data_IF_895699765679
#
_entry.id   IF_895699765679
#
_cell.length_a   1.000
_cell.length_b   1.000
_cell.length_c   1.000
_cell.angle_alpha   90.00
_cell.angle_beta   90.00
_cell.angle_gamma   90.00
#
_symmetry.space_group_name_H-M   'P 1'
#
loop_
_entity.id
_entity.type
_entity.pdbx_description
1 polymer ?
#
# COMPACT_ATOMS: atom_id res chain seq x y z
N UNK A 1 -5.13 -1.40 15.28
CA UNK A 1 -5.10 -2.16 13.52
C UNK A 1 -3.78 -1.82 13.02
N UNK A 2 -3.56 -0.17 12.46
CA UNK A 2 -2.34 0.41 11.51
C UNK A 2 -0.78 0.35 12.46
N UNK A 3 -1.48 1.04 13.96
CA UNK A 3 -0.19 1.17 14.84
C UNK A 3 -0.07 -0.77 14.71
N UNK A 4 -0.62 -1.39 14.99
CA UNK A 4 -0.68 -3.14 14.81
C UNK A 4 -0.12 -3.83 13.90
N UNK A 5 -0.46 -3.52 12.51
CA UNK A 5 0.35 -3.64 11.12
C UNK A 5 1.93 -3.03 11.28
N UNK A 6 2.12 -1.67 11.61
CA UNK A 6 3.54 -1.24 12.08
C UNK A 6 4.02 -2.49 12.86
N UNK A 7 3.67 -2.78 14.41
CA UNK A 7 4.37 -3.45 15.11
C UNK A 7 4.70 -5.04 14.74
N UNK A 8 3.45 -5.66 13.79
CA UNK A 8 4.06 -6.77 13.46
C UNK A 8 5.25 -6.93 11.93
N UNK A 9 4.85 -5.67 11.23
CA UNK A 9 6.63 -5.54 9.98
C UNK A 9 7.41 -5.66 11.28
N UNK A 10 7.59 -4.82 12.06
CA UNK A 10 8.83 -4.66 13.10
C UNK A 10 8.96 -5.99 13.66
N UNK A 11 8.41 -6.89 14.27
CA UNK A 11 8.37 -7.68 15.16
C UNK A 11 8.80 -8.86 13.99
N UNK A 12 8.48 -9.15 13.13
CA UNK A 12 8.66 -10.19 11.75
C UNK A 12 10.19 -9.83 11.27
N UNK A 13 10.77 -8.73 10.88
CA UNK A 13 12.29 -7.88 11.18
C UNK A 13 13.00 -8.94 11.93
N UNK A 14 12.85 -7.66 13.17
CA UNK A 14 13.42 -8.22 14.16
C UNK A 14 13.30 -9.36 15.08
N UNK A 15 12.46 -10.72 14.18
CA UNK A 15 12.72 -12.21 14.37
C UNK A 15 13.69 -12.71 13.52
N UNK A 16 13.05 -12.08 12.40
CA UNK A 16 14.15 -12.52 11.65
C UNK A 16 15.66 -12.06 11.34
N UNK A 17 16.10 -11.03 12.26
CA UNK A 17 17.48 -10.59 12.32
C UNK A 17 17.89 -11.31 13.66
N UNK A 18 17.06 -11.85 14.81
CA UNK A 18 17.22 -12.28 16.16
C UNK A 18 17.35 -13.61 15.53
N UNK A 19 17.09 -15.04 14.89
CA UNK A 19 16.81 -16.08 14.83
C UNK A 19 18.02 -16.08 14.52
N UNK A 20 18.52 -17.57 14.95
CA UNK A 20 20.08 -18.67 15.00
C UNK A 20 19.49 -19.91 14.28
N UNK A 21 18.46 -19.67 13.35
CA UNK A 21 17.96 -20.74 12.84
C UNK A 21 16.65 -20.10 12.25
N UNK A 22 16.56 -20.72 10.67
CA UNK A 22 18.12 -21.11 9.96
C UNK A 22 19.04 -20.10 9.58
N UNK A 23 20.18 -20.25 9.34
CA UNK A 23 21.34 -19.19 9.42
C UNK A 23 21.48 -18.47 8.05
N UNK A 24 20.92 -16.97 8.09
CA UNK A 24 20.73 -16.28 6.67
C UNK A 24 22.39 -15.72 6.19
N UNK A 25 22.99 -15.34 5.11
CA UNK A 25 23.74 -14.70 4.66
C UNK A 25 24.11 -13.60 4.98
N UNK A 26 25.48 -13.14 5.61
CA UNK A 26 25.69 -11.72 6.37
C UNK A 26 25.05 -10.48 5.18
N UNK A 27 24.42 -10.53 3.80
CA UNK A 27 23.90 -9.52 2.71
C UNK A 27 22.74 -9.88 3.14
N UNK A 28 22.07 -10.54 3.24
CA UNK A 28 20.71 -10.55 3.97
C UNK A 28 20.93 -9.98 5.56
N UNK A 29 20.95 -10.42 6.26
CA UNK A 29 21.26 -10.00 7.35
C UNK A 29 21.84 -8.13 7.52
N UNK A 30 22.30 -7.76 7.20
CA UNK A 30 22.74 -6.37 6.73
C UNK A 30 21.25 -5.67 5.94
N UNK A 31 20.56 -6.28 5.01
CA UNK A 31 19.36 -5.88 4.53
C UNK A 31 18.52 -5.99 5.94
N UNK A 32 18.08 -6.92 6.15
CA UNK A 32 16.96 -6.81 7.51
C UNK A 32 17.27 -5.73 8.69
N UNK A 33 18.55 -6.16 9.02
CA UNK A 33 19.50 -4.62 10.14
C UNK A 33 18.72 -3.30 9.89
N UNK A 34 18.98 -2.88 8.19
CA UNK A 34 18.99 -1.65 7.92
C UNK A 34 17.57 -1.11 7.78
N UNK A 35 16.52 -2.55 6.94
CA UNK A 35 15.52 -2.33 7.10
C UNK A 35 14.49 -1.84 8.54
N UNK A 36 15.11 -3.02 9.65
CA UNK A 36 14.38 -3.01 11.25
C UNK A 36 15.15 -1.61 11.71
N UNK A 37 15.98 -0.93 11.28
CA UNK A 37 16.50 0.72 11.71
C UNK A 37 15.05 1.66 11.58
N UNK A 38 15.18 1.49 9.65
CA UNK A 38 14.48 2.34 8.68
C UNK A 38 12.83 2.29 9.28
N UNK A 39 12.42 0.98 9.54
CA UNK A 39 10.92 1.17 10.19
C UNK A 39 10.81 1.93 11.22
N UNK A 40 11.60 1.44 12.19
CA UNK A 40 11.62 2.37 13.60
C UNK A 40 12.10 3.70 13.27
N UNK A 41 12.32 4.10 12.76
CA UNK A 41 11.81 5.81 12.19
C UNK A 41 10.96 6.45 12.13
N UNK A 42 10.98 7.67 12.94
CA UNK A 42 9.23 8.41 12.77
C UNK A 42 9.00 8.80 11.46
N UNK A 43 9.80 8.94 10.56
CA UNK A 43 8.76 9.06 9.41
C UNK A 43 7.80 7.45 9.08
N UNK A 44 8.41 6.57 9.66
CA UNK A 44 7.51 5.34 8.92
C UNK A 44 6.52 4.81 9.98
N UNK A 45 6.62 5.69 11.13
CA UNK A 45 5.27 6.17 12.03
C UNK A 45 4.29 6.89 11.54
N UNK A 46 4.54 8.01 10.52
CA UNK A 46 3.56 9.00 9.55
C UNK A 46 3.58 8.22 8.78
N UNK A 47 4.19 7.33 7.67
CA UNK A 47 3.71 6.56 7.01
C UNK A 47 2.71 5.47 7.32
N UNK A 48 2.58 5.17 8.08
CA UNK A 48 1.26 3.69 8.61
C UNK A 48 0.25 4.78 9.27
N UNK A 49 0.37 6.33 9.35
CA UNK A 49 -0.46 7.17 10.17
C UNK A 49 -0.80 7.19 11.50
N UNK A 50 0.41 6.75 11.93
CA UNK A 50 0.60 6.79 13.56
C UNK A 50 0.97 8.07 14.01
N UNK A 51 0.35 9.44 14.37
CA UNK A 51 0.54 10.52 14.65
C UNK A 51 0.28 10.36 16.26
N UNK A 52 1.23 11.19 16.78
CA UNK A 52 0.91 11.72 18.29
C UNK A 52 0.65 10.88 18.82
N UNK A 53 1.23 10.11 19.41
CA UNK A 53 1.27 8.88 20.28
C UNK A 53 2.48 8.31 21.02
N UNK A 54 2.61 8.78 22.33
CA UNK A 54 3.31 8.52 23.48
C UNK A 54 4.43 7.35 23.52
N UNK A 55 3.41 6.26 23.00
CA UNK A 55 4.10 5.16 22.37
C UNK A 55 3.46 4.05 21.21
N UNK A 56 3.73 4.20 20.26
CA UNK A 56 3.26 3.33 19.20
C UNK A 56 2.46 1.77 19.97
N UNK A 57 3.24 1.07 20.31
CA UNK A 57 2.89 -0.15 21.16
C UNK A 57 1.32 0.46 22.14
N UNK A 58 1.20 1.36 22.89
CA UNK A 58 0.14 1.26 23.71
C UNK A 58 -0.84 2.04 22.79
N UNK A 59 -1.06 2.29 21.48
CA UNK A 59 -1.71 2.25 20.77
C UNK A 59 -2.40 1.11 19.68
N UNK A 60 -1.01 0.17 19.71
CA UNK A 60 -1.36 -1.10 18.74
C UNK A 60 -2.37 -1.53 19.95
N UNK A 61 -2.12 -1.88 21.35
CA UNK A 61 -2.75 -2.42 22.19
C UNK A 61 -4.44 -1.66 22.95
N UNK A 62 -4.19 -1.01 22.44
CA UNK A 62 -5.84 -0.26 22.62
C UNK A 62 -6.64 -0.82 21.53
N UNK A 63 -7.08 -1.80 21.73
CA UNK A 63 -8.96 -2.02 20.90
C UNK A 63 -9.75 -1.42 21.89
N UNK A 64 -10.30 -1.29 20.42
CA UNK A 64 -11.74 -0.23 21.23
C UNK A 64 -12.69 -0.67 21.97
N UNK A 65 -12.51 -1.35 22.65
CA UNK A 65 -13.46 -1.90 24.17
C UNK A 65 -13.56 -0.58 24.38
N UNK A 66 -14.06 0.01 24.52
CA UNK A 66 -15.24 0.94 25.72
C UNK A 66 -16.33 0.44 25.88
N UNK A 67 -16.16 -0.50 26.91
CA UNK A 67 -16.91 -0.90 27.58
C UNK A 67 -18.55 -0.53 28.24
N UNK A 68 -19.46 -0.65 27.95
CA UNK A 68 -21.10 0.32 27.99
C UNK A 68 -21.32 0.09 29.43
N UNK A 69 -20.56 -0.22 30.98
CA UNK A 69 -21.27 0.59 32.17
C UNK A 69 -21.30 1.62 33.04
N UNK A 70 -20.39 2.72 32.12
CA UNK A 70 -20.22 4.03 33.35
C UNK A 70 -20.60 5.18 33.01
N UNK A 71 -21.59 5.41 32.25
CA UNK A 71 -22.71 6.66 31.88
C UNK A 71 -23.96 6.51 31.89
N UNK A 72 -24.54 6.28 32.88
CA UNK A 72 -25.52 6.50 33.29
C UNK A 72 -25.57 7.81 34.05
N UNK A 73 -26.32 9.21 33.03
CA UNK A 73 -26.81 10.23 34.11
C UNK A 73 -26.16 11.52 33.14
N UNK A 74 -27.28 12.09 32.25
CA UNK A 74 -27.18 13.17 31.40
C UNK A 74 -27.37 13.32 30.08
N UNK A 75 -28.48 13.92 29.63
CA UNK A 75 -29.09 13.97 28.48
C UNK A 75 -28.56 14.61 27.11
N UNK A 76 -28.07 14.16 26.27
CA UNK A 76 -28.77 15.01 24.98
C UNK A 76 -27.50 13.91 23.98
N UNK A 77 -28.28 13.07 23.00
CA UNK A 77 -27.80 12.43 21.84
C UNK A 77 -27.27 13.42 20.53
N UNK A 78 -26.28 13.56 21.05
CA UNK A 78 -25.30 13.80 19.59
C UNK A 78 -24.30 13.00 19.46
N UNK A 79 -25.00 12.12 18.33
CA UNK A 79 -23.97 11.43 18.02
C UNK A 79 -23.11 11.94 17.41
N UNK A 80 -21.12 12.52 18.08
CA UNK A 80 -20.63 13.41 17.95
C UNK A 80 -20.38 12.65 16.21
N UNK A 81 -20.60 12.76 15.39
CA UNK A 81 -20.35 12.10 14.05
C UNK A 81 -18.33 12.02 14.12
N UNK A 82 -18.09 10.63 14.52
CA UNK A 82 -16.44 10.84 14.55
C UNK A 82 -15.85 11.14 13.44
N UNK A 83 -14.82 12.49 13.62
CA UNK A 83 -14.00 13.23 12.67
C UNK A 83 -13.76 12.32 11.36
N UNK A 84 -14.29 12.28 10.59
CA UNK A 84 -13.70 12.03 8.77
C UNK A 84 -12.20 11.91 8.92
N UNK A 85 -11.54 12.76 9.70
CA UNK A 85 -9.87 12.79 9.38
C UNK A 85 -9.74 11.37 10.67
N UNK A 86 -10.29 10.52 10.72
CA UNK A 86 -9.25 9.34 11.00
C UNK A 86 -8.47 9.07 9.52
N UNK A 87 -7.00 10.19 9.82
CA UNK A 87 -6.10 10.17 8.31
C UNK A 87 -5.89 8.67 7.64
N UNK A 88 -6.63 8.92 6.43
CA UNK A 88 -6.57 7.59 5.62
C UNK A 88 -4.78 6.99 5.45
N UNK A 89 -4.61 6.14 5.20
CA UNK A 89 -2.93 6.11 4.81
C UNK A 89 -3.37 6.44 3.60
N UNK A 90 -2.21 7.31 3.10
CA UNK A 90 -2.54 7.76 1.95
C UNK A 90 -1.68 6.91 0.75
N UNK A 91 -2.34 6.95 -0.61
CA UNK A 91 -1.38 6.17 -1.63
C UNK A 91 -0.35 6.16 -1.44
N UNK A 92 0.48 7.53 -1.36
CA UNK A 92 1.78 7.76 -1.11
C UNK A 92 2.65 7.12 -0.37
N UNK A 93 1.91 6.87 0.86
CA UNK A 93 2.61 6.34 1.67
C UNK A 93 2.59 5.22 1.90
N UNK A 94 1.30 4.37 0.92
CA UNK A 94 1.49 2.74 1.02
C UNK A 94 2.26 2.52 -0.27
N UNK A 95 2.59 3.13 -1.23
CA UNK A 95 3.71 2.70 -2.19
C UNK A 95 5.31 3.15 -1.26
N UNK A 96 5.25 4.20 -0.57
CA UNK A 96 6.08 4.18 -0.14
C UNK A 96 6.98 2.42 1.14
N UNK A 97 5.88 2.23 2.04
CA UNK A 97 5.82 1.01 2.62
C UNK A 97 6.02 -0.05 1.71
N UNK A 98 5.33 -0.04 1.06
CA UNK A 98 5.48 -1.54 -0.09
C UNK A 98 6.35 -1.52 -0.82
N UNK A 99 7.26 -0.51 -1.36
CA UNK A 99 8.52 -0.45 -1.87
C UNK A 99 9.55 -1.27 -1.11
N UNK A 100 9.20 -0.17 0.44
CA UNK A 100 10.56 -1.15 1.11
C UNK A 100 10.21 -2.56 1.70
N UNK A 101 8.88 -2.74 1.72
CA UNK A 101 8.32 -4.27 1.61
C UNK A 101 9.27 -5.50 0.41
N UNK A 102 8.71 -4.63 -0.60
CA UNK A 102 9.56 -5.85 -1.59
C UNK A 102 10.92 -5.57 -1.54
N UNK A 103 12.00 -4.77 -1.35
CA UNK A 103 13.07 -4.66 -1.25
C UNK A 103 13.43 -5.67 -0.17
N UNK A 104 13.18 -6.40 1.09
CA UNK A 104 12.56 -6.91 1.86
C UNK A 104 13.26 -8.64 1.28
N UNK A 105 11.99 -8.71 0.52
CA UNK A 105 11.60 -9.94 -0.03
C UNK A 105 11.81 -10.20 -1.56
N UNK A 106 12.88 -9.14 -2.02
CA UNK A 106 13.75 -9.76 -3.08
C UNK A 106 14.73 -9.94 -2.59
N UNK A 107 15.58 -9.62 -1.20
CA UNK A 107 16.50 -9.53 -0.59
C UNK A 107 16.76 -11.41 -0.75
N UNK A 108 15.14 -11.87 0.37
CA UNK A 108 15.40 -12.72 1.27
C UNK A 108 14.65 -14.19 0.13
N UNK A 109 14.19 -13.69 -1.34
CA UNK A 109 14.04 -14.41 -2.78
C UNK A 109 14.98 -14.77 -3.34
N UNK A 110 16.44 -13.96 -2.72
CA UNK A 110 18.21 -14.70 -3.47
C UNK A 110 18.18 -15.43 -2.47
N UNK A 111 18.05 -15.54 -0.92
CA UNK A 111 18.36 -16.49 0.10
C UNK A 111 18.06 -17.80 -0.79
N UNK A 112 16.84 -18.05 -0.56
CA UNK A 112 15.78 -18.81 -1.06
C UNK A 112 15.26 -19.00 -2.39
N UNK A 113 15.93 -18.96 -3.41
CA UNK A 113 14.85 -19.01 -4.93
C UNK A 113 13.96 -20.18 -4.77
N UNK A 114 13.84 -21.10 -4.19
CA UNK A 114 12.66 -21.78 -4.55
C UNK A 114 10.92 -21.10 -4.05
N UNK A 115 10.94 -19.99 -3.20
CA UNK A 115 10.39 -19.81 -2.29
C UNK A 115 9.21 -18.96 -3.29
N UNK A 116 8.23 -19.32 -3.20
CA UNK A 116 7.11 -18.53 -3.81
C UNK A 116 6.40 -17.46 -3.44
N UNK A 117 7.04 -16.54 -2.51
CA UNK A 117 6.22 -15.59 -2.44
C UNK A 117 5.77 -14.44 -2.72
N UNK A 118 7.08 -13.85 -3.83
CA UNK A 118 7.16 -12.87 -4.23
C UNK A 118 5.47 -13.40 -5.79
N UNK A 119 5.58 -14.15 -6.48
CA UNK A 119 4.74 -14.39 -6.86
C UNK A 119 3.10 -14.69 -6.19
N UNK A 120 2.95 -14.83 -5.11
CA UNK A 120 1.72 -14.89 -4.39
C UNK A 120 1.75 -13.91 -3.89
N UNK A 121 2.21 -13.18 -3.42
CA UNK A 121 2.08 -11.44 -3.44
C UNK A 121 1.32 -10.64 -4.60
N UNK A 122 2.29 -10.58 -5.84
CA UNK A 122 1.54 -10.17 -6.67
C UNK A 122 0.70 -10.60 -7.49
N UNK A 123 0.07 -12.71 -7.80
CA UNK A 123 -0.94 -12.85 -7.37
C UNK A 123 -2.39 -12.35 -6.95
N UNK A 124 -2.17 -12.61 -5.50
CA UNK A 124 -3.10 -11.97 -4.63
C UNK A 124 -3.30 -10.53 -4.68
N UNK A 125 -2.59 -9.56 -4.88
CA UNK A 125 -2.69 -7.95 -5.21
C UNK A 125 -3.46 -7.51 -6.91
N UNK A 126 -2.95 -8.48 -8.06
CA UNK A 126 -3.55 -8.44 -9.03
C UNK A 126 -5.12 -8.87 -8.60
N UNK A 127 -5.50 -10.03 -7.95
CA UNK A 127 -6.35 -10.00 -8.12
C UNK A 127 -7.22 -9.48 -7.73
N UNK A 128 -6.89 -8.60 -6.40
CA UNK A 128 -7.44 -7.58 -5.85
C UNK A 128 -7.76 -6.29 -6.50
N UNK A 129 -6.58 -5.98 -6.93
CA UNK A 129 -6.62 -4.37 -7.98
C UNK A 129 -7.84 -4.75 -9.02
N UNK A 130 -7.91 -6.16 -9.69
CA UNK A 130 -9.17 -6.18 -10.78
C UNK A 130 -10.29 -7.19 -10.30
N UNK A 131 -10.63 -7.02 -8.76
CA UNK A 131 -11.75 -7.28 -8.44
C UNK A 131 -12.75 -6.04 -8.57
N UNK A 132 -13.93 -5.72 -8.54
CA UNK A 132 -14.10 -4.33 -7.94
C UNK A 132 -14.42 -4.57 -6.38
N UNK A 133 -13.81 -3.76 -5.39
CA UNK A 133 -13.75 -3.46 -4.10
C UNK A 133 -13.77 -2.03 -3.64
N UNK A 134 -14.28 -1.10 -3.72
CA UNK A 134 -14.05 0.36 -3.44
C UNK A 134 -13.17 0.90 -2.20
N UNK A 135 -13.43 0.08 -1.72
CA UNK A 135 -12.31 -0.17 -0.37
C UNK A 135 -10.89 -0.70 0.17
N UNK A 136 -10.35 -1.33 -1.18
CA UNK A 136 -9.42 -2.41 -1.40
C UNK A 136 -8.94 -1.86 -2.82
N UNK A 137 -9.34 -1.58 -3.51
CA UNK A 137 -9.40 -1.55 -5.26
C UNK A 137 -7.75 -0.70 -5.29
N UNK A 138 -7.97 0.73 -4.73
CA UNK A 138 -7.34 1.39 -4.66
C UNK A 138 -5.91 1.08 -4.30
N UNK A 139 -5.77 0.61 -2.86
CA UNK A 139 -4.93 0.44 -2.32
C UNK A 139 -3.34 -1.02 -3.17
N UNK A 140 -5.10 -1.92 -3.08
CA UNK A 140 -4.62 -3.03 -4.13
C UNK A 140 -3.72 -2.27 -5.62
N UNK A 141 -4.42 -1.90 -6.25
CA UNK A 141 -3.45 -1.40 -7.58
C UNK A 141 -2.30 -0.63 -7.44
N UNK A 142 -1.99 0.11 -6.13
CA UNK A 142 -0.85 0.97 -5.99
C UNK A 142 0.24 -0.31 -5.44
N UNK A 143 -0.50 -1.74 -4.48
CA UNK A 143 0.47 -2.70 -3.97
C UNK A 143 0.79 -3.61 -5.32
N UNK A 144 -0.29 -3.96 -6.51
CA UNK A 144 0.31 -4.18 -7.61
C UNK A 144 0.62 -3.71 -8.77
N UNK A 145 1.11 -2.19 -9.09
CA UNK A 145 1.91 -1.31 -9.30
C UNK A 145 3.15 -1.26 -8.88
N UNK A 146 3.84 -1.38 -7.66
CA UNK A 146 4.63 -1.24 -6.82
C UNK A 146 5.60 -2.92 -7.27
N UNK A 147 4.86 -4.12 -7.12
CA UNK A 147 5.41 -5.56 -6.69
C UNK A 147 5.97 -6.25 -8.23
N UNK A 148 4.99 -5.92 -9.54
CA UNK A 148 4.48 -6.44 -10.18
C UNK A 148 6.42 -6.26 -11.38
N UNK A 149 6.71 -6.94 -12.05
CA UNK A 149 8.06 -6.97 -13.02
C UNK A 149 7.75 -7.39 -14.38
N UNK A 150 6.44 -7.82 -14.39
CA UNK A 150 6.09 -8.07 -16.12
C UNK A 150 4.80 -8.06 -16.19
N UNK A 151 4.86 -7.38 -17.50
CA UNK A 151 3.10 -7.13 -17.45
C UNK A 151 2.46 -7.34 -19.01
N UNK A 152 1.14 -7.56 -19.16
CA UNK A 152 0.43 -8.17 -20.54
C UNK A 152 -0.31 -6.88 -20.91
N UNK A 153 -0.41 -6.85 -22.55
CA UNK A 153 -1.41 -5.95 -22.91
C UNK A 153 -2.53 -5.81 -22.41
N UNK A 154 -3.11 -6.94 -22.11
CA UNK A 154 -4.74 -7.40 -21.47
C UNK A 154 -4.42 -6.80 -20.06
N UNK A 155 -3.72 -6.92 -19.20
CA UNK A 155 -3.72 -6.18 -18.04
C UNK A 155 -3.10 -4.46 -17.83
N UNK A 156 -2.91 -4.34 -19.16
CA UNK A 156 -3.01 -2.39 -18.92
C UNK A 156 -4.38 -2.08 -19.78
N UNK A 157 -5.14 -3.18 -20.40
CA UNK A 157 -6.26 -2.47 -21.20
C UNK A 157 -7.42 -2.37 -20.48
N UNK A 158 -7.05 -3.38 -19.23
CA UNK A 158 -8.14 -3.69 -18.11
C UNK A 158 -8.13 -2.69 -17.15
N UNK A 159 -6.59 -1.88 -16.88
CA UNK A 159 -6.45 -0.67 -16.12
C UNK A 159 -7.16 0.42 -16.28
N UNK A 160 -6.84 0.41 -17.66
CA UNK A 160 -7.30 1.76 -18.60
C UNK A 160 -8.91 1.57 -19.04
N UNK A 161 -9.61 0.57 -19.15
CA UNK A 161 -10.98 0.24 -18.51
C UNK A 161 -12.05 0.63 -17.63
N UNK A 162 -10.94 0.26 -16.62
CA UNK A 162 -11.41 0.91 -15.19
C UNK A 162 -11.26 2.32 -14.85
N UNK A 163 -10.23 2.54 -15.48
CA UNK A 163 -10.11 4.35 -15.48
C UNK A 163 -11.14 5.06 -16.07
N UNK A 164 -11.46 4.40 -17.35
CA UNK A 164 -12.29 5.15 -17.97
C UNK A 164 -14.23 5.08 -17.59
N UNK A 165 -14.09 4.00 -16.76
CA UNK A 165 -15.53 3.88 -15.82
C UNK A 165 -15.07 4.99 -14.98
N UNK A 166 -13.78 4.94 -14.19
CA UNK A 166 -13.54 6.23 -13.30
C UNK A 166 -13.99 7.50 -13.62
N UNK A 167 -13.14 7.85 -13.93
CA UNK A 167 -13.53 8.86 -15.09
C UNK A 167 -15.47 9.45 -15.52
N UNK A 168 -15.93 8.68 -15.85
CA UNK A 168 -17.21 8.58 -16.57
C UNK A 168 -17.70 9.15 -15.25
N UNK A 169 -17.63 8.42 -14.35
CA UNK A 169 -18.71 8.52 -13.40
C UNK A 169 -18.08 9.92 -12.06
N UNK A 170 -16.86 10.37 -12.28
CA UNK A 170 -15.84 10.96 -11.43
C UNK A 170 -16.31 11.35 -9.87
N UNK A 171 -16.88 10.11 -9.45
CA UNK A 171 -17.08 10.18 -8.29
C UNK A 171 -16.47 9.71 -7.28
N UNK A 172 -14.78 8.46 -7.45
CA UNK A 172 -13.92 8.33 -6.67
C UNK A 172 -12.31 8.61 -7.18
N UNK A 173 -12.17 10.04 -6.84
CA UNK A 173 -11.04 10.43 -7.22
C UNK A 173 -9.83 9.48 -6.53
N UNK A 174 -10.15 9.25 -5.28
CA UNK A 174 -9.42 7.94 -5.23
C UNK A 174 -8.90 6.98 -5.55
N UNK A 175 -9.79 5.88 -6.77
CA UNK A 175 -9.33 4.92 -7.71
C UNK A 175 -8.70 6.12 -8.82
N UNK A 176 -9.00 7.05 -9.12
CA UNK A 176 -8.52 7.67 -10.74
C UNK A 176 -7.17 8.24 -10.09
N UNK A 177 -6.49 8.49 -8.74
CA UNK A 177 -5.21 8.44 -8.43
C UNK A 177 -4.86 7.40 -8.61
N UNK A 178 -4.92 6.33 -7.74
CA UNK A 178 -4.53 4.86 -7.79
C UNK A 178 -4.34 4.38 -8.87
N UNK A 179 -5.25 4.42 -9.56
CA UNK A 179 -4.64 3.68 -11.60
C UNK A 179 -3.75 4.57 -12.03
N UNK A 180 -3.85 5.77 -11.57
CA UNK A 180 -2.36 6.72 -12.21
C UNK A 180 -1.11 6.29 -11.99
N UNK A 181 -1.00 6.41 -10.80
CA UNK A 181 0.43 5.83 -9.77
C UNK A 181 0.81 4.33 -10.14
N UNK A 182 -0.79 2.97 -10.45
CA UNK A 182 -0.80 2.49 -10.81
C UNK A 182 -0.13 2.18 -12.32
N UNK A 183 -0.60 2.78 -13.52
CA UNK A 183 0.31 3.01 -14.49
C UNK A 183 1.09 3.41 -14.88
N UNK A 184 1.38 4.32 -13.88
CA UNK A 184 3.01 5.27 -14.15
C UNK A 184 3.98 4.44 -13.85
N UNK A 185 3.85 3.38 -12.96
CA UNK A 185 4.79 2.31 -12.42
C UNK A 185 4.44 1.14 -13.38
N UNK A 186 3.52 0.92 -13.91
CA UNK A 186 3.43 -0.33 -14.96
C UNK A 186 4.47 -0.11 -16.44
N UNK A 187 4.27 1.32 -16.71
CA UNK A 187 4.63 1.93 -18.33
C UNK A 187 5.95 0.95 -18.68
N UNK A 188 6.81 1.18 -17.60
CA UNK A 188 8.01 1.16 -18.09
C UNK A 188 8.54 -0.57 -18.61
N UNK A 189 7.27 -1.45 -17.75
CA UNK A 189 7.36 -2.79 -17.99
C UNK A 189 6.60 -3.35 -19.07
N UNK A 190 5.79 -2.30 -19.80
CA UNK A 190 5.29 -2.91 -21.52
C UNK A 190 6.66 -2.73 -22.75
N UNK A 191 6.27 -3.72 -23.50
CA UNK A 191 7.07 -4.15 -24.36
C UNK A 191 6.98 -2.67 -25.22
N UNK A 192 8.61 -2.68 -25.78
CA UNK A 192 8.81 -1.01 -26.54
C UNK A 192 7.95 -1.44 -27.82
N UNK A 193 7.32 -2.59 -28.51
CA UNK A 193 6.78 -2.32 -29.50
C UNK A 193 5.15 -2.39 -29.23
N UNK A 194 4.35 -2.27 -27.96
CA UNK A 194 3.50 -2.50 -27.59
C UNK A 194 2.60 -1.18 -27.75
N UNK A 195 1.47 -1.49 -28.86
CA UNK A 195 0.88 -0.01 -29.16
C UNK A 195 0.28 0.67 -28.22
N UNK A 196 0.48 0.12 -27.14
CA UNK A 196 -0.33 0.94 -25.51
C UNK A 196 0.27 2.25 -25.32
N UNK A 197 1.74 2.38 -25.54
CA UNK A 197 2.56 3.33 -25.17
C UNK A 197 1.98 4.92 -25.89
N UNK A 198 0.99 4.68 -26.91
CA UNK A 198 0.63 6.06 -27.88
C UNK A 198 -0.56 6.34 -26.95
N UNK A 199 -1.40 5.23 -26.65
CA UNK A 199 -2.28 5.44 -25.74
C UNK A 199 -2.39 5.93 -24.43
N UNK A 200 -1.35 5.67 -23.80
CA UNK A 200 -0.60 6.12 -22.65
C UNK A 200 -0.26 7.51 -22.70
N UNK A 201 0.52 8.12 -23.46
CA UNK A 201 0.89 9.16 -23.72
C UNK A 201 -1.01 10.31 -23.74
N UNK A 202 -1.67 9.75 -24.38
CA UNK A 202 -3.11 10.82 -24.67
C UNK A 202 -3.77 10.66 -23.06
N UNK A 203 -3.54 9.29 -22.68
CA UNK A 203 -4.09 9.05 -21.14
C UNK A 203 -3.85 10.36 -20.24
N UNK A 204 -2.09 10.70 -20.35
CA UNK A 204 -1.70 11.77 -19.24
C UNK A 204 -2.27 12.68 -19.87
N UNK A 205 -2.08 13.47 -20.87
CA UNK A 205 -2.54 14.51 -21.63
C UNK A 205 -3.93 14.87 -21.05
N UNK A 206 -5.19 13.76 -21.26
CA UNK A 206 -6.49 14.04 -20.64
C UNK A 206 -6.35 13.89 -18.93
N UNK A 207 -5.50 13.44 -18.32
CA UNK A 207 -5.75 13.50 -17.10
C UNK A 207 -4.96 14.75 -17.05
N UNK A 208 -3.73 15.80 -17.44
CA UNK A 208 -3.42 16.98 -17.26
C UNK A 208 -4.62 18.29 -17.38
N UNK A 209 -5.82 18.18 -18.61
CA UNK A 209 -6.67 18.45 -18.24
C UNK A 209 -7.74 18.47 -17.47
N UNK A 210 -7.48 17.76 -17.13
CA UNK A 210 -8.59 17.78 -15.48
C UNK A 210 -9.19 18.59 -14.32
N UNK A 211 -7.53 19.41 -14.24
CA UNK A 211 -7.52 20.31 -13.25
C UNK A 211 -7.71 20.03 -11.92
N UNK A 212 -7.23 19.08 -12.00
CA UNK A 212 -7.43 18.36 -10.21
C UNK A 212 -5.53 17.91 -9.46
N UNK A 213 -5.47 19.03 -8.61
CA UNK A 213 -4.45 18.77 -8.20
C UNK A 213 -3.72 18.01 -7.57
N UNK A 214 -4.52 17.07 -6.80
CA UNK A 214 -4.02 15.95 -6.25
C UNK A 214 -3.43 14.96 -7.62
N UNK A 215 -3.80 15.01 -8.49
CA UNK A 215 -3.51 14.59 -9.88
C UNK A 215 -1.95 14.56 -10.13
N UNK A 216 -1.74 15.61 -9.75
CA UNK A 216 0.17 16.26 -10.07
C UNK A 216 0.58 16.14 -9.24
#
# INVERSE_FOLDING_TARGET
>A
MRASTHGLVINVIHSLCTCSNPSFSEEFQKTLRLSLDEFSLPKFYLLFGISKVKSAAVTAFRSSCRHPTDRWLGNERVCQQLPADRERLSLPSLEVITDALLEIMEAGSREYPDCQWLSTWNSLAKNLAFCYNPALQPRALIVFGCISKTVTDQEVKQLLRILVKALESFNDVMLIEALIMCLTRIQPLLRSESPIHKALFWVAVSVLQLDEISLY
#
